data_IF_246842142700
#
_entry.id   IF_246842142700
#
_cell.length_a   1.000
_cell.length_b   1.000
_cell.length_c   1.000
_cell.angle_alpha   90.00
_cell.angle_beta   90.00
_cell.angle_gamma   90.00
#
_symmetry.space_group_name_H-M   'P 1'
#
loop_
_entity.id
_entity.type
_entity.pdbx_description
1 polymer ?
#
# COMPACT_ATOMS: atom_id res chain seq x y z
N UNK A 1 13.96 -3.33 -19.67
CA UNK A 1 14.29 -3.73 -18.16
C UNK A 1 13.80 -2.50 -16.84
N UNK A 2 14.43 -1.54 -16.88
CA UNK A 2 14.06 -0.56 -16.15
C UNK A 2 12.92 -0.07 -15.98
N UNK A 3 12.43 0.69 -16.84
CA UNK A 3 10.77 0.71 -17.21
C UNK A 3 9.95 -0.13 -16.70
N UNK A 4 10.13 -1.45 -16.52
CA UNK A 4 9.24 -2.29 -15.96
C UNK A 4 9.29 -2.25 -14.57
N UNK A 5 10.81 -2.48 -14.38
CA UNK A 5 10.69 -2.05 -12.74
C UNK A 5 10.28 -0.89 -11.74
N UNK A 6 10.63 0.19 -12.66
CA UNK A 6 9.72 1.42 -12.39
C UNK A 6 8.38 1.24 -12.22
N UNK A 7 7.67 0.69 -13.10
CA UNK A 7 6.04 0.48 -13.33
C UNK A 7 5.61 -0.08 -12.71
N UNK A 8 6.34 -1.41 -11.64
CA UNK A 8 5.98 -2.18 -10.88
C UNK A 8 6.59 -1.97 -9.15
N UNK A 9 7.30 -1.00 -9.24
CA UNK A 9 7.97 0.19 -7.72
C UNK A 9 6.68 0.74 -7.58
N UNK A 10 6.66 2.18 -8.98
CA UNK A 10 4.90 3.00 -8.80
C UNK A 10 3.94 2.01 -8.46
N UNK A 11 3.64 0.49 -8.90
CA UNK A 11 2.53 0.04 -8.76
C UNK A 11 2.40 -0.42 -7.48
N UNK A 12 3.34 -1.01 -6.28
CA UNK A 12 4.13 -1.61 -5.23
C UNK A 12 3.45 -0.15 -4.25
N UNK A 13 4.14 0.89 -4.24
CA UNK A 13 3.83 2.08 -3.56
C UNK A 13 2.46 2.50 -3.60
N UNK A 14 2.14 2.93 -4.99
CA UNK A 14 0.49 3.35 -5.25
C UNK A 14 -0.67 2.17 -4.09
N UNK A 15 -0.58 0.49 -4.21
CA UNK A 15 -1.20 0.10 -3.34
C UNK A 15 -0.91 -0.06 -2.13
N UNK A 16 -0.13 -0.29 -1.54
CA UNK A 16 0.63 0.29 -0.18
C UNK A 16 -0.33 1.36 0.87
N UNK A 17 0.12 2.35 -0.28
CA UNK A 17 -0.33 3.79 0.48
C UNK A 17 -1.84 4.26 0.73
N UNK A 18 -2.05 4.35 -1.29
CA UNK A 18 -3.08 5.22 -2.02
C UNK A 18 -4.10 4.50 -2.29
N UNK A 19 -4.24 2.90 -2.42
CA UNK A 19 -5.30 2.10 -2.74
C UNK A 19 -5.92 1.76 -1.17
N UNK A 20 -7.11 2.12 -0.95
CA UNK A 20 -8.60 2.05 -0.07
C UNK A 20 -9.11 0.08 -0.30
N UNK A 21 -9.18 -0.30 1.16
CA UNK A 21 -9.85 -1.54 0.99
C UNK A 21 -11.09 -1.51 2.09
N UNK A 22 -12.13 -1.58 1.26
CA UNK A 22 -13.52 -1.64 2.59
C UNK A 22 -13.28 -2.94 3.45
N UNK A 23 -12.89 -4.02 3.53
CA UNK A 23 -12.11 -5.68 4.05
C UNK A 23 -11.24 -4.71 5.47
N UNK A 24 -10.52 -3.58 5.02
CA UNK A 24 -9.78 -2.89 6.11
C UNK A 24 -10.42 -1.77 6.98
N UNK A 25 -11.77 -1.58 6.79
CA UNK A 25 -12.28 -0.78 7.39
C UNK A 25 -12.22 0.87 6.91
N UNK A 26 -11.73 0.62 5.65
CA UNK A 26 -11.47 1.97 4.24
C UNK A 26 -10.29 2.21 4.80
N UNK A 27 -9.68 1.28 5.43
CA UNK A 27 -7.86 1.79 5.49
C UNK A 27 -7.26 1.06 4.13
N UNK A 28 -6.06 1.94 3.91
CA UNK A 28 -4.74 1.50 2.99
C UNK A 28 -4.47 0.66 3.79
N UNK A 29 -3.15 -0.62 3.62
CA UNK A 29 -3.08 -1.59 3.26
C UNK A 29 -1.72 -0.70 4.40
N UNK A 30 -1.20 0.38 4.53
CA UNK A 30 0.10 1.04 5.41
C UNK A 30 -0.91 1.52 6.77
N UNK A 31 -2.19 2.45 6.57
CA UNK A 31 -2.32 2.84 7.23
C UNK A 31 -3.27 1.82 8.02
N UNK A 32 -3.53 0.54 7.99
CA UNK A 32 -4.19 -0.66 8.60
C UNK A 32 -3.22 -1.48 9.45
N UNK A 33 -1.91 -1.57 8.62
CA UNK A 33 -0.92 -2.27 9.88
C UNK A 33 -0.56 -0.91 10.85
N UNK A 34 -0.38 0.20 10.82
CA UNK A 34 -0.41 1.26 11.81
C UNK A 34 -1.51 1.43 12.70
N UNK A 35 -2.83 0.84 12.69
CA UNK A 35 -3.88 1.03 13.65
C UNK A 35 -3.62 -0.45 14.61
N UNK A 36 -3.26 -1.72 13.72
CA UNK A 36 -2.81 -3.04 14.44
C UNK A 36 -1.84 -2.67 15.32
N UNK A 37 -0.84 -1.44 15.11
CA UNK A 37 0.53 -1.29 15.73
C UNK A 37 1.74 -2.05 15.62
N UNK A 38 1.80 -2.69 14.02
CA UNK A 38 2.13 -3.92 13.30
C UNK A 38 3.92 -2.98 13.00
N UNK A 39 3.30 -1.68 12.52
CA UNK A 39 4.80 -0.70 12.12
C UNK A 39 4.34 0.67 12.39
N UNK A 40 5.94 1.73 13.07
CA UNK A 40 5.34 2.65 13.86
C UNK A 40 4.99 4.13 12.38
#
# INVERSE_FOLDING_TARGET
>A
IEQFVGDVDAYICWYNEKRIKISLGSLSPVEYRKSLGLIL
#
